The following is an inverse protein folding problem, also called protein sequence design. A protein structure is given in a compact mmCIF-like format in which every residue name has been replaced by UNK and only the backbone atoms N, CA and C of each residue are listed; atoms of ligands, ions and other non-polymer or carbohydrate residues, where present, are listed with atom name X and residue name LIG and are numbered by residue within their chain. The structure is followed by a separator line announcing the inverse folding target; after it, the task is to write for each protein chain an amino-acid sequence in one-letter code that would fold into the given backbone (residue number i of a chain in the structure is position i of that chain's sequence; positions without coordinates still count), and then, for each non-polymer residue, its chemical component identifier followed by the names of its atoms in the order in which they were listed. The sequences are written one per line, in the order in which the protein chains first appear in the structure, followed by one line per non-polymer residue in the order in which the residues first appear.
data_IF_616573527049
#
_entry.id   IF_616573527049
#
_cell.length_a   1.000
_cell.length_b   1.000
_cell.length_c   1.000
_cell.angle_alpha   90.00
_cell.angle_beta   90.00
_cell.angle_gamma   90.00
#
_symmetry.space_group_name_H-M   'P 1'
#
loop_
_entity.id
_entity.type
_entity.pdbx_description
1 polymer ?
#
# COMPACT_ATOMS: atom_id res chain seq x y z
N UNK A 1 2.27 0.68 0.05
CA UNK A 1 1.53 0.39 1.14
C UNK A 1 -0.06 -0.39 0.22
N UNK A 2 -0.71 0.89 -0.74
CA UNK A 2 -1.90 0.17 -1.42
C UNK A 2 -2.06 -1.62 -1.46
N UNK A 3 -0.86 -1.68 -1.76
CA UNK A 3 -0.63 -3.19 -2.10
C UNK A 3 -0.08 -4.30 -1.53
N UNK A 4 -0.07 -3.75 -0.13
CA UNK A 4 0.72 -4.69 0.65
C UNK A 4 0.07 -5.73 1.15
N UNK A 5 -1.09 -5.82 1.25
CA UNK A 5 -2.59 -7.08 1.81
C UNK A 5 -2.14 -8.38 0.67
N UNK A 6 -2.34 -8.30 -0.43
CA UNK A 6 -2.36 -9.19 -1.30
C UNK A 6 -1.08 -10.77 -1.71
N UNK A 7 0.71 -9.90 -0.71
CA UNK A 7 1.39 -11.07 -0.58
C UNK A 7 1.26 -11.93 0.39
N UNK A 8 0.24 -11.11 1.20
CA UNK A 8 -0.31 -11.69 2.83
C UNK A 8 -1.67 -12.32 3.17
N UNK A 9 -2.34 -12.58 2.42
CA UNK A 9 -3.69 -13.04 2.19
C UNK A 9 -3.64 -14.18 2.71
N UNK A 10 -2.71 -15.52 1.96
CA UNK A 10 -2.63 -17.00 2.88
C UNK A 10 -2.40 -17.04 4.26
N UNK A 11 -1.38 -16.50 4.49
CA UNK A 11 -0.79 -15.95 6.09
C UNK A 11 -2.41 -15.48 6.98
N UNK A 12 -2.83 -14.40 6.24
CA UNK A 12 -3.85 -13.47 7.67
C UNK A 12 -5.33 -14.49 7.50
N UNK A 13 -5.56 -15.06 6.01
CA UNK A 13 -6.34 -16.22 6.42
C UNK A 13 -6.71 -17.32 7.40
N UNK A 14 -5.09 -17.86 7.18
CA UNK A 14 -4.99 -18.86 7.95
C UNK A 14 -4.87 -18.36 9.89
N UNK A 15 -4.36 -17.16 10.15
CA UNK A 15 -4.24 -16.63 11.38
C UNK A 15 -5.70 -16.17 11.95
N UNK A 16 -6.31 -15.55 10.95
CA UNK A 16 -7.82 -15.27 11.27
C UNK A 16 -8.60 -16.51 11.27
N UNK A 17 -8.37 -17.66 10.33
CA UNK A 17 -9.35 -18.35 10.26
C UNK A 17 -10.42 -18.04 9.43
N UNK A 18 -10.56 -17.27 8.52
CA UNK A 18 -11.20 -16.67 7.67
C UNK A 18 -11.88 -17.13 6.42
N UNK A 19 -13.15 -17.12 5.89
CA UNK A 19 -13.73 -17.87 4.58
C UNK A 19 -13.23 -17.15 3.68
N UNK A 20 -13.40 -17.71 2.41
CA UNK A 20 -13.35 -17.02 1.53
C UNK A 20 -13.79 -15.87 0.95
N UNK A 21 -15.04 -15.98 1.74
CA UNK A 21 -16.27 -14.45 1.43
C UNK A 21 -15.58 -13.19 2.33
N UNK A 22 -14.97 -13.60 3.82
CA UNK A 22 -14.60 -12.54 4.09
C UNK A 22 -12.74 -12.43 3.70
N UNK A 23 -12.33 -12.98 3.10
CA UNK A 23 -11.12 -13.00 2.23
C UNK A 23 -11.31 -11.56 1.40
N UNK A 24 -12.73 -12.19 1.11
CA UNK A 24 -12.79 -11.15 -0.51
C UNK A 24 -13.37 -9.92 -0.19
N UNK A 25 -14.13 -9.95 1.17
CA UNK A 25 -14.39 -8.35 1.71
C UNK A 25 -13.48 -7.69 2.01
N UNK A 26 -12.36 -8.02 2.80
CA UNK A 26 -10.95 -7.73 2.95
C UNK A 26 -10.27 -6.71 1.71
N UNK A 27 -10.62 -7.47 0.63
CA UNK A 27 -9.66 -7.38 -0.86
C UNK A 27 -10.52 -5.86 -1.41
N UNK A 28 -12.29 -6.22 -1.09
CA UNK A 28 -12.90 -5.23 -2.19
C UNK A 28 -13.19 -3.84 -0.97
N UNK A 29 -12.78 -3.83 0.16
CA UNK A 29 -12.44 -2.92 0.98
C UNK A 29 -11.50 -2.08 0.78
N UNK A 30 -10.53 -2.17 0.30
CA UNK A 30 -9.42 -1.56 -0.15
C UNK A 30 -9.57 -0.61 -1.59
N UNK A 31 -11.12 -1.09 -2.39
CA UNK A 31 -11.17 -0.21 -3.27
C UNK A 31 -12.41 0.37 -3.22
N UNK A 32 -13.49 0.29 -2.21
CA UNK A 32 -14.62 0.52 -1.81
C UNK A 32 -14.52 2.39 -1.50
N UNK A 33 -13.18 2.53 -0.81
CA UNK A 33 -13.07 3.97 -0.17
C UNK A 33 -12.27 4.91 -1.44
N UNK A 34 -12.26 4.18 -2.75
CA UNK A 34 -10.71 5.06 -3.34
C UNK A 34 -11.47 5.81 -4.19
N UNK A 35 -12.61 5.19 -4.63
CA UNK A 35 -13.60 6.05 -5.55
C UNK A 35 -14.30 7.42 -4.75
N UNK A 36 -14.81 7.44 -4.12
CA UNK A 36 -15.31 8.36 -3.01
C UNK A 36 -13.95 9.50 -2.69
N UNK A 37 -13.03 9.13 -2.33
CA UNK A 37 -11.74 9.59 -1.95
C UNK A 37 -11.08 10.25 -3.19
N UNK A 38 -10.94 10.24 -4.26
CA UNK A 38 -10.22 10.69 -5.20
C UNK A 38 -11.11 12.11 -5.28
N UNK A 39 -12.39 12.12 -5.33
CA UNK A 39 -13.22 13.63 -5.77
C UNK A 39 -12.52 14.42 -4.61
N UNK A 40 -12.83 13.77 -3.09
CA UNK A 40 -12.44 14.36 -2.34
C UNK A 40 -10.79 15.19 -2.03
N UNK A 41 -9.63 14.22 -2.57
CA UNK A 41 -8.27 14.35 -2.77
C UNK A 41 -8.09 14.99 -4.42
N UNK A 42 -8.91 15.34 -5.33
CA UNK A 42 -9.19 16.63 -6.27
C UNK A 42 -9.28 17.70 -5.82
N UNK A 43 -10.30 17.68 -4.91
CA UNK A 43 -10.38 18.78 -4.92
C UNK A 43 -9.48 20.05 -3.67
N UNK A 44 -8.84 19.02 -2.94
CA UNK A 44 -7.79 19.48 -1.85
C UNK A 44 -6.59 19.74 -2.64
N UNK A 45 -6.14 18.64 -3.91
CA UNK A 45 -5.23 19.04 -4.83
C UNK A 45 -5.39 20.61 -5.70
N UNK A 46 -6.61 20.37 -6.59
CA UNK A 46 -7.22 22.03 -6.57
C UNK A 46 -6.53 23.35 -5.44
N UNK A 47 -7.18 23.04 -4.64
CA UNK A 47 -6.37 24.07 -3.26
C UNK A 47 -5.32 24.27 -2.52
N UNK A 48 -4.94 22.83 -2.13
CA UNK A 48 -3.37 22.97 -1.65
C UNK A 48 -2.10 22.75 -2.85
N UNK A 49 -2.71 22.24 -3.89
CA UNK A 49 -1.16 21.78 -5.10
C UNK A 49 -0.96 20.73 -4.21
N UNK A 50 -0.21 19.98 -5.09
CA UNK A 50 -0.23 18.52 -5.50
C UNK A 50 1.17 18.15 -3.95
N UNK A 51 2.43 19.46 -3.66
CA UNK A 51 3.21 19.07 -2.84
C UNK A 51 2.40 18.32 -1.47
N UNK A 52 1.77 19.56 -0.94
CA UNK A 52 1.11 19.36 0.37
C UNK A 52 0.23 18.24 0.38
N UNK A 53 -0.53 17.78 -1.01
CA UNK A 53 -1.71 17.08 -0.28
C UNK A 53 -0.92 15.67 -0.54
N UNK A 54 -0.10 15.35 -1.42
CA UNK A 54 0.60 14.20 -1.90
C UNK A 54 1.61 13.87 -0.19
N UNK A 55 2.35 15.19 0.48
CA UNK A 55 2.71 14.58 1.37
C UNK A 55 1.89 14.42 2.72
N UNK A 56 0.43 15.03 2.51
CA UNK A 56 -0.52 14.56 3.54
C UNK A 56 -0.86 13.40 3.62
N UNK A 57 -1.39 12.55 2.22
CA UNK A 57 -1.99 11.45 2.34
C UNK A 57 -0.36 10.00 2.54
N UNK A 58 0.55 10.48 2.36
CA UNK A 58 1.80 9.58 2.36
C UNK A 58 1.91 9.59 4.03
N UNK A 59 1.59 10.56 4.36
CA UNK A 59 1.88 10.82 6.45
C UNK A 59 0.70 9.70 6.74
N UNK A 60 -0.38 10.33 6.09
CA UNK A 60 -1.79 9.52 6.43
C UNK A 60 -1.61 7.99 6.24
N UNK A 61 -1.06 7.72 5.39
CA UNK A 61 -1.17 6.17 4.52
C UNK A 61 -0.11 5.42 6.06
N UNK A 62 0.32 5.68 7.38
CA UNK A 62 0.84 5.22 7.99
C UNK A 62 -0.16 4.58 9.01
N UNK A 63 -0.94 5.14 9.34
CA UNK A 63 -2.64 5.45 10.26
C UNK A 63 -3.18 4.28 9.56
N UNK A 64 -3.75 4.23 8.67
CA UNK A 64 -4.29 2.26 8.67
C UNK A 64 -3.30 1.49 8.15
N UNK A 65 -2.23 1.41 8.25
CA UNK A 65 -1.39 0.45 7.78
C UNK A 65 -0.79 -0.16 9.53
N UNK A 66 -0.89 1.18 10.53
CA UNK A 66 -1.09 0.50 11.96
C UNK A 66 -1.70 -0.43 12.84
N UNK A 67 -3.28 0.03 11.86
CA UNK A 67 -4.72 -0.47 12.37
C UNK A 67 -4.32 -1.33 11.92
N UNK A 68 -4.20 -1.67 10.70
CA UNK A 68 -4.33 -3.14 10.06
C UNK A 68 -3.53 -3.87 10.79
N UNK A 69 -2.32 -3.79 10.90
CA UNK A 69 -1.28 -4.41 11.45
C UNK A 69 -1.16 -4.95 13.18
N UNK A 70 -2.18 -3.69 13.86
CA UNK A 70 -2.40 -4.21 15.28
C UNK A 70 -3.86 -5.19 15.28
N UNK A 71 -4.31 -5.12 13.93
CA UNK A 71 -5.68 -6.02 14.01
C UNK A 71 -5.41 -7.14 14.89
N UNK A 72 -6.87 -7.39 16.15
CA UNK A 72 -6.93 -8.85 16.83
C UNK A 72 -8.35 -9.15 16.09
N UNK A 73 -9.25 -8.52 15.06
CA UNK A 73 -10.25 -9.47 14.62
C UNK A 73 -10.27 -8.58 13.24
N UNK A 74 -11.62 -9.46 12.80
CA UNK A 74 -11.83 -9.31 11.35
C UNK A 74 -12.82 -7.95 11.24
N UNK A 75 -13.19 -7.52 12.38
CA UNK A 75 -13.53 -6.34 11.97
C UNK A 75 -12.95 -5.22 11.60
N UNK A 76 -11.58 -5.38 12.96
CA UNK A 76 -10.28 -4.19 12.63
C UNK A 76 -9.48 -4.52 11.52
N UNK A 77 -9.49 -5.55 10.60
CA UNK A 77 -9.01 -5.99 9.26
C UNK A 77 -9.83 -5.03 8.31
N UNK A 78 -11.12 -5.61 8.61
CA UNK A 78 -11.84 -4.24 7.59
C UNK A 78 -11.93 -2.81 7.67
N UNK A 79 -11.76 -2.68 8.94
CA UNK A 79 -11.48 -0.76 9.30
C UNK A 79 -10.32 -0.20 9.02
N UNK A 80 -9.28 -1.08 9.13
CA UNK A 80 -7.78 -0.71 8.38
C UNK A 80 -7.71 -0.63 6.77
N UNK A 81 -8.76 -1.79 6.14
CA UNK A 81 -8.64 -1.83 4.88
C UNK A 81 -9.54 -1.07 4.20
N UNK A 82 -10.14 -0.26 5.18
CA UNK A 82 -10.69 0.88 4.22
C UNK A 82 -10.59 1.82 4.27
N UNK A 83 -10.00 2.34 5.47
CA UNK A 83 -8.92 3.42 5.50
C UNK A 83 -7.79 3.08 4.42
N UNK A 84 -6.87 2.55 4.25
CA UNK A 84 -6.49 2.27 3.45
C UNK A 84 -6.37 2.73 1.70
N UNK A 85 -7.67 2.14 1.69
CA UNK A 85 -8.11 2.51 0.31
C UNK A 85 -8.26 3.57 0.12
N UNK A 86 -8.03 4.84 0.74
CA UNK A 86 -8.24 6.13 0.38
C UNK A 86 -6.90 6.37 -0.15
N UNK A 87 -5.69 5.83 0.36
CA UNK A 87 -4.26 5.93 -0.29
C UNK A 87 -4.50 5.51 -1.81
N UNK A 88 -5.46 5.13 -2.21
CA UNK A 88 -5.41 4.60 -3.96
C UNK A 88 -5.61 6.04 -4.84
N UNK A 89 -6.43 6.97 -3.72
CA UNK A 89 -6.31 8.12 -4.55
C UNK A 89 -5.38 9.14 -4.93
N UNK A 90 -3.87 8.62 -4.42
CA UNK A 90 -2.22 9.21 -4.64
C UNK A 90 -2.46 9.34 -6.44
N UNK A 91 -3.56 8.31 -6.48
CA UNK A 91 -2.64 8.00 -8.48
C UNK A 91 -3.65 9.27 -9.32
N UNK A 92 -4.48 10.39 -8.38
CA UNK A 92 -5.24 11.13 -9.52
C UNK A 92 -4.09 12.53 -9.13
N UNK A 93 -3.09 12.10 -7.93
CA UNK A 93 -2.71 13.61 -8.16
C UNK A 93 -1.11 13.55 -8.80
N UNK A 94 -0.76 12.55 -8.96
CA UNK A 94 0.45 11.65 -10.30
C UNK A 94 0.05 12.34 -11.42
N UNK A 95 -1.14 12.08 -11.69
CA UNK A 95 -1.90 12.10 -13.51
C UNK A 95 -1.79 13.63 -13.49
N UNK A 96 -2.30 14.63 -12.61
CA UNK A 96 -2.34 16.15 -12.68
C UNK A 96 -1.27 16.59 -12.42
N UNK A 97 -0.03 16.03 -11.66
CA UNK A 97 1.16 16.46 -11.56
C UNK A 97 1.92 16.56 -12.71
N UNK A 98 2.04 14.81 -13.87
CA UNK A 98 2.44 14.13 -15.27
C UNK A 98 1.63 16.18 -16.17
N UNK A 99 0.52 16.01 -15.93
CA UNK A 99 -0.11 16.70 -17.12
C UNK A 99 0.74 18.41 -17.03
N UNK A 100 0.53 18.88 -15.84
CA UNK A 100 1.36 20.47 -15.72
C UNK A 100 2.81 20.17 -15.64
N UNK A 101 3.36 19.39 -15.50
CA UNK A 101 5.21 19.02 -16.26
C UNK A 101 5.38 18.63 -17.71
N UNK A 102 4.26 18.34 -18.02
CA UNK A 102 4.37 17.68 -19.86
C UNK A 102 4.05 18.73 -20.81
N UNK A 103 4.48 18.95 -21.51
CA UNK A 103 4.07 19.86 -22.95
C UNK A 103 2.81 18.50 -23.58
N UNK A 104 1.61 19.16 -23.89
CA UNK A 104 0.32 18.35 -24.11
C UNK A 104 0.60 17.28 -25.54
N UNK A 105 2.15 17.58 -26.18
CA UNK A 105 2.36 16.32 -26.93
C UNK A 105 2.86 15.00 -26.00
N UNK A 106 3.76 15.06 -25.04
CA UNK A 106 4.09 14.39 -24.25
C UNK A 106 3.43 13.49 -23.04
N UNK A 107 2.09 14.51 -22.80
CA UNK A 107 1.57 14.22 -21.46
C UNK A 107 1.20 12.40 -21.48
N UNK A 108 0.53 12.49 -22.94
CA UNK A 108 0.15 10.73 -22.85
C UNK A 108 1.38 9.71 -23.04
N UNK A 109 2.79 10.18 -23.24
CA UNK A 109 3.64 9.03 -22.75
C UNK A 109 4.02 9.19 -21.57
N UNK A 110 3.76 10.32 -20.98
CA UNK A 110 4.56 10.27 -19.38
C UNK A 110 3.35 9.79 -18.51
N UNK A 111 2.04 9.72 -18.96
CA UNK A 111 1.32 9.40 -18.10
C UNK A 111 0.95 7.36 -17.63
N UNK A 112 1.08 7.30 -19.39
CA UNK A 112 1.67 5.76 -19.72
C UNK A 112 2.51 5.40 -18.91
N UNK A 113 4.19 6.11 -18.93
CA UNK A 113 4.94 5.68 -17.82
C UNK A 113 4.51 5.52 -16.65
N UNK A 114 4.13 6.34 -16.22
CA UNK A 114 3.49 6.92 -14.36
C UNK A 114 2.74 6.13 -14.07
N UNK A 115 1.52 5.41 -15.28
CA UNK A 115 0.61 4.38 -14.70
C UNK A 115 1.04 2.65 -14.81
N UNK A 116 2.39 2.54 -16.13
CA UNK A 116 2.88 1.69 -15.92
C UNK A 116 4.00 1.36 -14.91
N UNK A 117 4.46 2.66 -14.37
CA UNK A 117 4.98 2.33 -13.23
C UNK A 117 4.15 1.94 -11.78
N UNK A 118 3.42 2.61 -11.91
CA UNK A 118 2.25 2.15 -10.81
C UNK A 118 1.60 0.87 -10.82
N UNK A 119 1.52 0.28 -12.08
CA UNK A 119 1.12 -0.97 -11.93
C UNK A 119 2.80 -1.99 -11.78
N UNK A 120 3.61 -1.68 -11.84
CA UNK A 120 4.83 -2.49 -11.04
C UNK A 120 5.21 -2.30 -9.97
N UNK A 121 4.58 -1.60 -9.34
CA UNK A 121 4.57 -0.82 -7.85
C UNK A 121 3.72 -2.58 -7.10
N UNK A 122 3.08 -2.97 -7.98
CA UNK A 122 1.75 -3.95 -7.41
C UNK A 122 2.85 -5.24 -7.28
N UNK A 123 3.37 -5.45 -8.66
CA UNK A 123 4.33 -6.72 -8.78
C UNK A 123 5.94 -6.50 -7.79
N UNK A 124 6.12 -5.48 -7.74
CA UNK A 124 7.26 -5.24 -6.70
C UNK A 124 6.49 -5.12 -5.12
N UNK A 125 5.56 -4.64 -4.97
CA UNK A 125 5.24 -5.33 -3.59
C UNK A 125 4.97 -6.69 -3.31
N UNK A 126 4.64 -7.69 -3.85
CA UNK A 126 4.56 -8.68 -3.96
C UNK A 126 5.95 -9.51 -3.90
N UNK A 127 6.69 -8.98 -3.94
CA UNK A 127 7.97 -9.46 -4.32
C UNK A 127 8.72 -9.01 -2.26
N UNK A 128 8.52 -7.61 -2.69
CA UNK A 128 8.92 -7.10 -1.38
C UNK A 128 9.04 -7.48 -0.32
N UNK A 129 7.74 -7.68 -0.03
CA UNK A 129 6.76 -7.33 1.09
C UNK A 129 7.01 -8.71 1.72
N UNK A 130 7.17 -9.91 0.92
CA UNK A 130 7.52 -11.25 1.40
C UNK A 130 8.43 -11.11 2.21
N UNK A 131 10.04 -10.91 1.82
CA UNK A 131 11.10 -11.00 2.03
C UNK A 131 11.23 -9.86 3.30
N UNK A 132 10.17 -8.94 3.19
CA UNK A 132 9.62 -7.87 4.64
C UNK A 132 9.77 -8.25 5.35
N UNK A 133 8.57 -9.57 5.46
CA UNK A 133 7.78 -10.31 6.45
C UNK A 133 9.00 -11.28 6.91
N UNK A 134 9.68 -11.77 6.06
CA UNK A 134 10.43 -13.19 6.76
C UNK A 134 11.91 -12.33 7.34
N UNK A 135 12.14 -11.21 6.93
CA UNK A 135 13.48 -10.79 7.58
C UNK A 135 12.90 -9.70 8.75
N UNK A 136 11.89 -10.05 8.84
CA UNK A 136 10.82 -9.28 10.18
C UNK A 136 10.62 -10.01 10.98
N UNK A 137 10.91 -11.41 11.03
CA UNK A 137 10.97 -12.68 11.71
C UNK A 137 11.58 -12.47 13.41
N UNK A 138 12.16 -11.61 13.74
CA UNK A 138 12.91 -11.37 14.98
C UNK A 138 12.03 -10.52 15.41
N UNK A 139 10.97 -9.84 15.58
CA UNK A 139 9.99 -9.31 15.50
C UNK A 139 8.95 -9.58 16.41
N UNK A 140 8.20 -9.07 17.32
CA UNK A 140 6.86 -9.71 17.87
C UNK A 140 5.62 -9.52 17.14
N UNK A 141 4.89 -10.56 17.06
CA UNK A 141 3.78 -10.57 16.13
C UNK A 141 3.78 -11.09 15.12
N UNK A 142 4.73 -12.14 14.78
CA UNK A 142 5.10 -12.91 13.47
C UNK A 142 3.92 -14.14 13.62
N UNK A 143 3.00 -14.53 12.20
CA UNK A 143 2.58 -15.76 12.39
C UNK A 143 3.52 -17.18 12.14
N UNK A 144 2.99 -17.85 12.67
CA UNK A 144 4.18 -19.55 12.99
C UNK A 144 3.21 -20.39 12.35
N UNK A 145 3.26 -20.73 11.30
CA UNK A 145 2.82 -21.95 10.80
C UNK A 145 2.93 -23.30 11.53
N UNK A 146 4.00 -23.30 12.03
CA UNK A 146 4.57 -24.80 12.80
C UNK A 146 5.53 -25.65 11.50
N UNK A 147 4.81 -26.03 10.96
CA UNK A 147 5.87 -26.49 9.39
C UNK A 147 6.34 -25.42 8.39
N UNK A 148 7.20 -25.36 7.89
CA UNK A 148 7.86 -24.13 6.99
C UNK A 148 7.13 -24.65 5.76
N UNK A 149 6.20 -23.29 5.27
CA UNK A 149 5.66 -22.80 4.43
C UNK A 149 6.73 -22.53 3.01
N UNK A 150 6.26 -22.64 1.42
CA UNK A 150 6.87 -22.25 0.59
C UNK A 150 6.71 -21.46 -0.22
N UNK A 151 7.20 -20.03 0.08
CA UNK A 151 7.01 -18.56 -0.54
C UNK A 151 7.40 -18.63 -1.83
N UNK A 152 6.93 -18.65 -3.02
CA UNK A 152 7.57 -18.48 -4.71
C UNK A 152 6.91 -17.13 -4.82
N UNK A 153 8.51 -16.73 -5.75
CA UNK A 153 8.49 -14.94 -6.02
C UNK A 153 9.07 -15.44 -6.99
N UNK A 154 8.38 -15.22 -8.21
CA UNK A 154 8.34 -15.31 -9.37
C UNK A 154 9.60 -15.87 -10.62
N UNK A 155 10.90 -15.79 -10.40
CA UNK A 155 12.28 -15.92 -10.83
C UNK A 155 13.34 -16.44 -9.42
N UNK A 156 12.91 -16.02 -8.61
CA UNK A 156 13.94 -16.44 -7.59
C UNK A 156 13.65 -17.69 -7.32
N UNK A 157 14.23 -18.28 -6.25
CA UNK A 157 14.59 -19.62 -5.83
C UNK A 157 12.95 -19.78 -4.87
N UNK A 158 12.27 -20.29 -4.50
CA UNK A 158 11.46 -20.29 -3.41
C UNK A 158 12.41 -20.66 -2.34
N UNK A 159 11.77 -20.30 -0.86
CA UNK A 159 12.25 -19.95 0.34
C UNK A 159 10.96 -20.45 1.28
N UNK A 160 11.91 -20.99 2.20
CA UNK A 160 10.86 -21.89 3.20
C UNK A 160 11.47 -21.16 4.28
N UNK A 161 10.19 -21.07 5.41
CA UNK A 161 10.31 -20.44 6.83
C UNK A 161 8.67 -20.43 7.19
N UNK A 162 9.08 -21.20 8.82
CA UNK A 162 7.69 -21.04 9.55
C UNK A 162 6.94 -20.27 10.16
N UNK A 163 7.94 -18.82 9.89
CA UNK A 163 7.29 -17.51 10.62
C UNK A 163 7.51 -16.67 9.32
N UNK A 164 6.48 -15.76 9.16
CA UNK A 164 5.82 -14.51 8.49
C UNK A 164 5.34 -13.59 8.99
N UNK A 165 6.25 -12.65 9.64
CA UNK A 165 5.77 -11.04 10.02
C UNK A 165 5.14 -10.25 9.46
N UNK A 166 4.28 -10.37 8.69
CA UNK A 166 2.77 -9.83 8.45
C UNK A 166 2.72 -8.41 8.80
N UNK A 167 2.54 -8.60 10.14
CA UNK A 167 2.39 -7.30 10.99
C UNK A 167 3.13 -5.91 10.54
N UNK A 168 5.28 -6.73 11.06
CA UNK A 168 5.76 -5.96 11.12
C UNK A 168 5.94 -4.77 9.26
N UNK A 169 5.64 -6.15 8.93
CA UNK A 169 5.66 -5.71 7.14
C UNK A 169 4.68 -4.47 6.84
N UNK A 170 3.79 -4.53 7.01
CA UNK A 170 2.90 -3.87 6.96
C UNK A 170 2.56 -2.30 7.96
N UNK A 171 3.02 -2.39 8.87
CA UNK A 171 3.43 -1.01 9.69
C UNK A 171 5.14 -0.66 9.22
N UNK A 172 5.79 -1.21 8.69
CA UNK A 172 6.79 -0.94 8.01
C UNK A 172 6.81 -0.34 7.27
N UNK A 173 5.80 -0.87 5.94
CA UNK A 173 5.38 -0.01 5.19
C UNK A 173 5.00 1.45 4.72
N UNK A 174 3.92 1.43 5.96
CA UNK A 174 3.45 2.33 6.08
C UNK A 174 4.24 3.66 7.43
N UNK A 175 5.02 3.23 7.60
CA UNK A 175 6.40 4.18 8.97
C UNK A 175 7.14 4.97 7.62
N UNK A 176 7.34 3.71 6.32
CA UNK A 176 8.32 4.37 5.18
C UNK A 176 7.03 5.21 4.42
N UNK A 177 6.28 5.01 3.78
CA UNK A 177 5.36 5.81 3.01
C UNK A 177 5.51 7.49 4.21
N UNK A 178 5.09 7.37 5.03
CA UNK A 178 5.41 8.35 6.09
C UNK A 178 6.00 9.66 6.20
N UNK A 179 7.44 8.92 6.00
CA UNK A 179 9.01 9.03 6.13
C UNK A 179 9.54 9.83 4.77
N UNK A 180 9.08 9.41 3.43
CA UNK A 180 9.09 9.57 2.39
C UNK A 180 7.90 10.53 2.17
N UNK A 181 6.36 10.81 2.89
CA UNK A 181 6.27 12.31 2.79
C UNK A 181 6.32 13.09 3.46
N UNK A 182 7.29 13.32 4.29
CA UNK A 182 8.02 14.19 5.00
C UNK A 182 9.12 14.45 3.83
N UNK A 183 9.94 13.87 3.53
CA UNK A 183 10.85 13.63 2.66
C UNK A 183 10.87 14.36 1.16
N UNK A 184 9.12 13.86 0.44
CA UNK A 184 8.65 14.71 -0.49
C UNK A 184 8.48 16.17 0.03
N UNK A 185 7.59 16.31 0.65
CA UNK A 185 7.15 17.78 1.28
C UNK A 185 8.41 18.90 1.23
N UNK A 186 9.55 18.40 1.59
CA UNK A 186 10.66 19.42 1.86
C UNK A 186 11.89 19.45 0.31
N UNK A 187 11.68 18.47 -0.31
CA UNK A 187 12.17 18.51 -1.97
C UNK A 187 11.82 19.04 -3.31
N UNK A 188 10.12 18.62 -2.86
CA UNK A 188 9.12 18.80 -4.31
C UNK A 188 9.01 20.29 -4.55
N UNK A 189 8.61 20.65 -5.54
CA UNK A 189 7.84 22.24 -4.80
C UNK A 189 6.43 22.11 -6.30
N UNK A 190 5.29 22.84 -5.71
CA UNK A 190 4.45 22.87 -6.52
C UNK A 190 4.66 23.24 -8.01
N UNK A 191 3.57 22.84 -8.49
CA UNK A 191 3.93 23.19 -10.29
C UNK A 191 3.54 24.90 -10.52
N UNK A 192 4.33 25.45 -11.56
CA UNK A 192 4.32 27.15 -11.68
C UNK A 192 3.03 27.18 -12.05
#
# INVERSE_FOLDING_TARGET
VWFNYPPFKTTIVQEFGLTPAQAGTIGLCNVALTVPARIIIGMLLDRYGPRLTYSLLLIYAAIPCLIFASAQSFNQLVVGRLLMGIVGAGFVIGIRMTAEWFPPKEVGTAEGIYGGWGNFGSAFSAFTMVIFGVALTFLPGGFNFGEPETFKILFFPAFETPVLNWRMAIAGSGIIAALYGMFYYFNVTDTP
#
